data_IF_951812749501
#
_entry.id   IF_951812749501
#
_cell.length_a   1.000
_cell.length_b   1.000
_cell.length_c   1.000
_cell.angle_alpha   90.00
_cell.angle_beta   90.00
_cell.angle_gamma   90.00
#
_symmetry.space_group_name_H-M   'P 1'
#
loop_
_entity.id
_entity.type
_entity.pdbx_description
1 polymer ?
#
# COMPACT_ATOMS: atom_id res chain seq x y z
N UNK A 1 -30.03 -8.96 -7.93
CA UNK A 1 -28.31 -8.97 -8.36
C UNK A 1 -28.58 -10.12 -9.16
N UNK A 2 -27.56 -9.79 -10.84
CA UNK A 2 -27.41 -10.30 -11.74
C UNK A 2 -26.60 -11.48 -11.62
N UNK A 3 -26.31 -12.81 -12.27
CA UNK A 3 -25.93 -13.83 -12.04
C UNK A 3 -23.97 -13.70 -12.51
N UNK A 4 -23.36 -13.23 -11.52
CA UNK A 4 -21.94 -13.02 -12.54
C UNK A 4 -21.14 -11.99 -12.11
N UNK A 5 -22.11 -10.72 -11.05
CA UNK A 5 -21.55 -9.79 -11.22
C UNK A 5 -20.68 -10.11 -9.53
N UNK A 6 -19.13 -9.71 -9.59
CA UNK A 6 -18.27 -9.39 -8.68
C UNK A 6 -18.67 -8.73 -7.83
N UNK A 7 -18.70 -8.96 -6.23
CA UNK A 7 -18.55 -7.79 -5.25
C UNK A 7 -17.81 -6.43 -5.81
N UNK A 8 -17.26 -6.65 -6.30
CA UNK A 8 -15.84 -5.31 -6.39
C UNK A 8 -16.72 -4.04 -7.40
N UNK A 9 -17.26 -5.14 -8.58
CA UNK A 9 -18.29 -4.48 -9.59
C UNK A 9 -19.23 -3.26 -8.84
N UNK A 10 -20.02 -4.37 -8.03
CA UNK A 10 -21.34 -3.73 -7.59
C UNK A 10 -20.57 -2.38 -6.53
N UNK A 11 -19.91 -2.76 -5.88
CA UNK A 11 -18.90 -1.74 -4.99
C UNK A 11 -18.86 -0.69 -5.95
N UNK A 12 -18.23 -0.44 -7.19
CA UNK A 12 -17.35 0.64 -7.83
C UNK A 12 -18.56 0.88 -8.37
N UNK A 13 -19.37 0.36 -9.08
CA UNK A 13 -20.92 0.68 -9.32
C UNK A 13 -21.45 1.85 -8.33
N UNK A 14 -21.77 1.68 -6.96
CA UNK A 14 -22.41 2.10 -5.95
C UNK A 14 -21.31 3.40 -6.08
N UNK A 15 -19.84 3.18 -5.63
CA UNK A 15 -19.44 4.22 -5.88
C UNK A 15 -19.36 5.49 -6.69
N UNK A 16 -19.12 5.11 -7.73
CA UNK A 16 -19.56 5.67 -9.15
C UNK A 16 -21.09 6.55 -8.95
N UNK A 17 -21.85 6.00 -8.73
CA UNK A 17 -23.43 6.99 -8.79
C UNK A 17 -23.01 7.84 -7.44
N UNK A 18 -22.61 7.76 -6.53
CA UNK A 18 -22.71 8.89 -5.13
C UNK A 18 -21.63 9.70 -5.95
N UNK A 19 -20.33 9.48 -6.83
CA UNK A 19 -19.64 10.69 -6.85
C UNK A 19 -19.41 11.20 -7.71
N UNK A 20 -20.76 10.74 -8.82
CA UNK A 20 -21.50 11.40 -10.19
C UNK A 20 -22.61 12.52 -9.25
N UNK A 21 -23.13 12.27 -8.73
CA UNK A 21 -23.97 13.09 -7.85
C UNK A 21 -23.67 14.14 -6.79
N UNK A 22 -22.43 14.02 -6.45
CA UNK A 22 -21.86 15.16 -5.13
C UNK A 22 -22.65 16.09 -5.31
N UNK A 23 -22.80 16.65 -4.04
CA UNK A 23 -23.54 18.42 -3.96
C UNK A 23 -22.72 18.66 -2.57
N UNK A 24 -22.79 20.08 -2.33
CA UNK A 24 -23.00 20.70 -1.12
C UNK A 24 -23.19 19.82 0.39
N UNK A 25 -25.02 19.73 0.00
CA UNK A 25 -25.29 19.25 0.93
C UNK A 25 -25.08 17.40 0.80
N UNK A 26 -24.72 16.77 0.62
CA UNK A 26 -24.20 15.42 0.43
C UNK A 26 -23.69 14.82 2.04
N UNK A 27 -23.70 13.90 2.64
CA UNK A 27 -23.25 13.21 3.44
C UNK A 27 -22.80 12.01 2.95
N UNK A 28 -21.56 11.54 2.74
CA UNK A 28 -20.83 10.53 1.79
C UNK A 28 -20.46 9.21 3.03
N UNK A 29 -20.76 7.92 3.05
CA UNK A 29 -20.09 7.30 4.23
C UNK A 29 -19.61 6.03 3.67
N UNK A 30 -18.57 5.83 3.12
CA UNK A 30 -17.40 5.07 2.68
C UNK A 30 -17.02 3.99 3.76
N UNK A 31 -17.22 2.54 4.12
CA UNK A 31 -16.49 1.57 5.05
C UNK A 31 -15.90 0.49 4.00
N UNK A 32 -14.95 0.73 4.21
CA UNK A 32 -13.74 -0.06 3.80
C UNK A 32 -13.39 -0.44 2.22
N UNK A 33 -13.83 0.55 1.65
CA UNK A 33 -13.66 0.65 0.24
C UNK A 33 -12.66 0.24 -0.84
N UNK A 34 -12.57 -0.92 -1.69
CA UNK A 34 -11.46 -1.57 -1.79
C UNK A 34 -10.72 -2.91 -2.02
N UNK A 35 -11.55 -3.26 -0.88
CA UNK A 35 -11.34 -4.85 -0.50
C UNK A 35 -11.34 -5.92 -1.08
N UNK A 36 -12.18 -5.45 -2.29
CA UNK A 36 -12.42 -6.37 -3.62
C UNK A 36 -11.67 -6.85 -4.65
N UNK A 37 -10.50 -6.18 -4.37
CA UNK A 37 -9.20 -6.14 -5.13
C UNK A 37 -7.73 -6.20 -4.68
N UNK A 38 -6.61 -6.27 -5.99
CA UNK A 38 -5.46 -5.78 -4.88
C UNK A 38 -5.30 -4.88 -4.15
N UNK A 39 -4.37 -5.09 -3.41
CA UNK A 39 -4.23 -4.14 -2.38
C UNK A 39 -3.93 -2.57 -2.70
N UNK A 40 -2.78 -2.78 -3.94
CA UNK A 40 -2.73 -1.54 -4.25
C UNK A 40 -3.19 -0.84 -5.11
N UNK A 41 -4.02 -2.01 -5.82
CA UNK A 41 -5.40 -1.13 -6.51
C UNK A 41 -6.40 -0.30 -5.66
N UNK A 42 -6.57 -0.97 -5.06
CA UNK A 42 -7.51 -0.64 -3.38
C UNK A 42 -7.41 0.86 -3.23
N UNK A 43 -5.80 0.60 -2.49
CA UNK A 43 -5.36 2.18 -2.06
C UNK A 43 -5.30 3.28 -3.39
N UNK A 44 -5.01 2.82 -4.11
CA UNK A 44 -4.93 3.58 -5.11
C UNK A 44 -6.26 3.98 -5.41
N UNK A 45 -7.77 3.66 -6.11
CA UNK A 45 -9.01 4.27 -5.98
C UNK A 45 -9.21 4.65 -4.92
N UNK A 46 -8.94 4.42 -3.44
CA UNK A 46 -9.55 4.66 -2.35
C UNK A 46 -8.69 6.60 -2.01
N UNK A 47 -7.79 6.47 -2.72
CA UNK A 47 -6.73 7.48 -2.73
C UNK A 47 -7.42 8.84 -3.46
N UNK A 48 -7.80 7.97 -4.62
CA UNK A 48 -8.41 9.13 -5.89
C UNK A 48 -9.43 9.67 -5.73
N UNK A 49 -10.53 8.81 -5.10
CA UNK A 49 -11.66 9.09 -4.57
C UNK A 49 -11.53 10.03 -3.44
N UNK A 50 -10.92 9.87 -2.34
CA UNK A 50 -10.56 10.70 -1.60
C UNK A 50 -10.67 12.50 -2.02
N UNK A 51 -9.09 12.28 -2.90
CA UNK A 51 -8.53 13.63 -3.50
C UNK A 51 -10.03 14.08 -4.18
N UNK A 52 -10.43 13.18 -5.05
CA UNK A 52 -11.70 14.04 -5.90
C UNK A 52 -12.82 14.32 -5.13
N UNK A 53 -13.29 13.91 -4.05
CA UNK A 53 -14.29 14.65 -2.97
C UNK A 53 -13.65 15.92 -2.80
N UNK A 54 -12.46 16.02 -2.45
CA UNK A 54 -11.90 17.00 -1.52
C UNK A 54 -11.57 18.60 -2.96
N UNK A 55 -11.16 17.87 -3.62
CA UNK A 55 -11.15 19.39 -4.90
C UNK A 55 -12.16 19.09 -5.91
N UNK A 56 -13.33 18.77 -5.75
CA UNK A 56 -14.72 18.98 -6.08
C UNK A 56 -14.90 20.18 -6.10
N UNK A 57 -15.18 21.02 -7.62
CA UNK A 57 -16.12 22.36 -7.40
C UNK A 57 -17.10 22.66 -7.07
N UNK A 58 -17.64 21.67 -7.13
CA UNK A 58 -19.20 21.39 -7.66
C UNK A 58 -20.05 21.91 -5.72
N UNK A 59 -18.97 21.56 -4.67
CA UNK A 59 -19.26 21.18 -3.53
C UNK A 59 -18.55 20.16 -3.16
N UNK A 60 -18.14 20.84 -1.59
CA UNK A 60 -17.55 19.93 -0.33
C UNK A 60 -18.22 19.06 -0.16
N UNK A 61 -18.54 18.00 -0.21
CA UNK A 61 -19.64 16.70 0.21
C UNK A 61 -18.63 16.55 1.63
N UNK A 62 -19.60 16.42 2.89
CA UNK A 62 -19.31 16.00 4.17
C UNK A 62 -19.17 14.16 3.67
N UNK A 63 -17.61 14.00 4.26
CA UNK A 63 -17.51 12.50 3.95
C UNK A 63 -16.79 11.82 5.34
N UNK A 64 -17.15 10.81 5.83
CA UNK A 64 -17.25 9.96 6.35
C UNK A 64 -16.45 8.67 6.10
N UNK A 65 -14.64 8.20 5.88
CA UNK A 65 -14.30 7.22 5.02
C UNK A 65 -13.63 6.13 6.14
N UNK A 66 -14.14 4.88 6.00
CA UNK A 66 -13.52 4.08 7.24
C UNK A 66 -12.58 3.33 6.45
N UNK A 67 -11.56 3.17 6.88
CA UNK A 67 -10.57 2.23 6.17
C UNK A 67 -9.48 1.45 7.09
N UNK A 68 -9.06 0.72 6.24
CA UNK A 68 -7.75 -0.20 6.92
C UNK A 68 -6.43 0.37 5.94
N UNK A 69 -6.13 0.94 4.82
CA UNK A 69 -5.42 1.31 4.57
C UNK A 69 -4.46 2.56 5.21
N UNK A 70 -3.53 2.30 5.79
CA UNK A 70 -2.49 3.55 6.67
C UNK A 70 -1.99 4.05 5.66
N UNK A 71 -1.66 4.56 4.54
CA UNK A 71 -1.38 5.05 3.49
C UNK A 71 -2.05 6.22 3.46
N UNK A 72 -3.24 6.07 3.45
CA UNK A 72 -3.92 7.44 3.44
C UNK A 72 -3.97 8.05 4.82
N UNK A 73 -3.39 7.90 5.90
CA UNK A 73 -2.69 8.83 6.93
C UNK A 73 -2.03 10.01 6.11
N UNK A 74 -1.70 9.84 4.98
CA UNK A 74 -0.15 11.07 4.63
C UNK A 74 -1.33 12.27 4.27
N UNK A 75 -2.50 11.62 3.65
CA UNK A 75 -3.20 12.65 3.04
C UNK A 75 -3.88 14.25 3.73
N UNK A 76 -3.36 13.41 5.53
CA UNK A 76 -4.32 15.18 6.12
C UNK A 76 -3.12 15.87 5.80
N UNK A 77 -1.65 15.69 5.63
CA UNK A 77 -0.53 16.81 5.52
C UNK A 77 -0.53 17.12 4.10
N UNK A 78 -1.23 16.47 3.08
CA UNK A 78 -1.56 17.27 2.13
C UNK A 78 -2.47 17.99 1.42
N UNK A 79 -3.61 18.05 2.45
CA UNK A 79 -4.88 18.31 1.92
C UNK A 79 -5.71 18.90 3.68
N UNK A 80 -5.86 20.61 3.52
CA UNK A 80 -6.07 20.82 4.99
C UNK A 80 -7.62 20.54 5.07
N UNK A 81 -8.24 20.25 4.46
CA UNK A 81 -9.96 19.60 5.00
C UNK A 81 -9.84 18.04 5.18
N UNK A 82 -9.06 17.45 4.77
CA UNK A 82 -8.55 15.64 5.51
C UNK A 82 -8.31 16.05 6.74
N UNK A 83 -8.91 14.74 7.74
CA UNK A 83 -8.88 14.67 9.32
C UNK A 83 -8.61 13.12 9.50
N UNK A 84 -7.57 12.43 9.78
CA UNK A 84 -7.48 11.28 10.58
C UNK A 84 -8.00 10.98 11.80
N UNK A 85 -8.62 10.15 11.88
CA UNK A 85 -9.09 9.78 13.52
C UNK A 85 -8.91 8.15 13.36
N UNK A 86 -8.57 7.70 14.72
CA UNK A 86 -8.24 6.86 14.99
C UNK A 86 -9.23 5.90 16.40
N UNK A 87 -10.35 4.50 15.97
CA UNK A 87 -10.57 4.06 16.96
C UNK A 87 -9.83 3.65 18.33
N UNK A 88 -9.83 4.43 19.28
CA UNK A 88 -8.32 4.27 20.10
C UNK A 88 -8.45 2.68 21.13
N UNK A 89 -7.13 1.85 21.36
CA UNK A 89 -7.28 1.01 21.62
C UNK A 89 -6.15 1.01 22.97
N UNK A 90 -6.39 0.56 24.39
CA UNK A 90 -5.79 0.05 25.25
C UNK A 90 -5.05 -1.15 25.41
N UNK A 91 -4.00 -1.14 25.93
CA UNK A 91 -3.05 -2.18 25.98
C UNK A 91 -2.76 -2.47 26.78
N UNK A 92 -3.66 -3.37 27.97
CA UNK A 92 -3.46 -3.66 29.42
C UNK A 92 -2.96 -5.25 29.91
N UNK A 93 -1.75 -5.46 30.24
CA UNK A 93 -1.46 -7.11 30.54
C UNK A 93 -1.24 -7.73 29.42
N UNK A 94 -0.60 -7.17 28.49
CA UNK A 94 -0.82 -7.90 26.91
C UNK A 94 -1.91 -8.32 26.35
N UNK A 95 -3.14 -7.47 26.96
CA UNK A 95 -4.54 -7.72 26.40
C UNK A 95 -4.67 -6.18 25.52
N UNK A 96 -5.32 -6.38 24.70
CA UNK A 96 -5.94 -5.25 23.53
C UNK A 96 -7.28 -5.05 23.95
N UNK A 97 -7.70 -3.57 24.35
CA UNK A 97 -9.02 -3.84 25.01
C UNK A 97 -9.44 -2.58 23.71
N UNK A 98 -10.46 -2.43 22.84
CA UNK A 98 -11.14 -1.45 22.00
C UNK A 98 -11.85 -0.68 22.44
N UNK A 99 -11.11 0.38 22.95
CA UNK A 99 -12.09 1.76 24.11
C UNK A 99 -13.45 1.91 23.33
N UNK A 100 -13.20 1.65 21.88
CA UNK A 100 -14.72 2.54 20.50
C UNK A 100 -14.77 3.92 20.96
N UNK A 101 -13.73 4.59 21.28
CA UNK A 101 -13.62 6.10 21.14
C UNK A 101 -12.98 6.92 20.24
N UNK A 102 -13.36 7.94 19.35
CA UNK A 102 -12.80 8.31 18.05
C UNK A 102 -12.06 9.33 18.64
N UNK A 103 -10.33 9.12 18.31
CA UNK A 103 -9.21 9.50 19.18
C UNK A 103 -8.43 10.44 17.41
N UNK A 104 -8.22 12.07 17.86
CA UNK A 104 -7.38 11.89 16.14
C UNK A 104 -6.13 11.81 16.26
N UNK A 105 -5.86 11.40 15.03
CA UNK A 105 -4.64 10.97 14.25
C UNK A 105 -4.68 9.75 13.56
N UNK A 106 -3.85 9.38 12.85
CA UNK A 106 -4.10 7.87 12.22
C UNK A 106 -3.48 6.80 13.46
N UNK A 107 -3.97 5.69 13.14
CA UNK A 107 -3.26 4.72 13.52
C UNK A 107 -1.97 3.68 12.89
N UNK A 108 -1.08 3.62 13.17
CA UNK A 108 0.32 2.91 12.71
C UNK A 108 -0.02 1.81 12.97
N UNK A 109 -0.47 1.37 13.81
CA UNK A 109 -0.25 -0.23 14.18
C UNK A 109 -1.48 -1.02 14.11
N UNK A 110 -1.62 -2.35 13.13
CA UNK A 110 -2.58 -3.26 12.82
C UNK A 110 -2.94 -4.27 14.36
N UNK A 111 -3.68 -4.41 14.68
CA UNK A 111 -4.29 -4.99 15.92
C UNK A 111 -4.48 -7.00 15.24
N UNK A 112 -4.84 -7.13 14.13
CA UNK A 112 -4.81 -8.21 13.27
C UNK A 112 -4.42 -9.63 14.19
N UNK A 113 -3.31 -9.97 14.36
CA UNK A 113 -2.73 -11.05 15.16
C UNK A 113 -2.76 -11.02 16.38
N UNK A 114 -3.25 -9.66 17.27
CA UNK A 114 -4.10 -9.79 18.42
C UNK A 114 -5.19 -10.59 18.51
N UNK A 115 -5.99 -10.16 17.66
CA UNK A 115 -7.16 -10.91 16.96
C UNK A 115 -7.65 -12.13 16.99
N UNK A 116 -6.49 -12.62 16.49
CA UNK A 116 -6.93 -13.97 16.19
C UNK A 116 -6.06 -14.86 17.10
N UNK A 117 -5.04 -14.38 17.81
CA UNK A 117 -5.02 -14.99 19.37
C UNK A 117 -6.14 -14.71 20.05
N UNK A 118 -7.15 -13.87 20.36
CA UNK A 118 -8.05 -13.63 20.94
C UNK A 118 -8.94 -14.57 20.76
N UNK A 119 -8.98 -14.91 19.14
CA UNK A 119 -10.36 -15.69 19.22
C UNK A 119 -10.08 -17.19 18.94
N UNK A 120 -8.93 -17.10 19.68
CA UNK A 120 -8.89 -18.41 20.09
C UNK A 120 -7.74 -19.60 18.78
N UNK A 121 -7.05 -18.78 17.93
CA UNK A 121 -6.06 -19.48 16.58
C UNK A 121 -4.85 -20.04 17.57
N UNK A 122 -4.78 -21.12 17.17
CA UNK A 122 -3.63 -21.98 17.84
C UNK A 122 -2.09 -20.82 17.72
N UNK A 123 -1.42 -21.15 18.91
CA UNK A 123 -0.45 -20.44 19.47
C UNK A 123 0.71 -20.64 18.17
N UNK A 124 0.70 -21.66 17.64
CA UNK A 124 1.79 -22.10 16.74
C UNK A 124 1.56 -20.66 15.46
N UNK A 125 0.22 -20.74 15.08
CA UNK A 125 0.13 -20.06 13.71
C UNK A 125 0.37 -18.35 14.08
N UNK A 126 -0.29 -17.95 15.37
CA UNK A 126 -0.10 -16.65 15.95
C UNK A 126 1.32 -16.56 16.28
N UNK A 127 2.41 -17.31 16.80
CA UNK A 127 3.74 -17.12 16.45
C UNK A 127 4.92 -16.85 15.36
N UNK A 128 4.01 -17.98 14.17
CA UNK A 128 4.38 -17.54 12.78
C UNK A 128 4.25 -16.46 12.49
N UNK A 129 2.74 -15.71 12.30
CA UNK A 129 2.58 -15.19 11.87
C UNK A 129 3.21 -13.39 12.35
N UNK A 130 3.54 -13.33 13.24
CA UNK A 130 4.42 -12.20 14.13
C UNK A 130 5.46 -12.37 13.70
N UNK A 131 6.40 -13.40 13.40
CA UNK A 131 7.28 -13.65 12.82
C UNK A 131 7.62 -12.60 11.04
N UNK A 132 6.31 -13.37 10.52
CA UNK A 132 5.91 -12.74 9.14
C UNK A 132 6.16 -11.57 9.27
N UNK A 133 4.78 -10.89 10.11
CA UNK A 133 4.62 -9.61 10.10
C UNK A 133 6.20 -8.43 10.42
N UNK A 134 6.64 -9.08 10.91
CA UNK A 134 8.52 -8.44 11.62
C UNK A 134 9.02 -8.12 10.13
N UNK A 135 8.84 -9.72 9.64
CA UNK A 135 9.46 -9.40 8.03
C UNK A 135 9.05 -8.62 6.85
N UNK A 136 7.76 -8.66 7.23
CA UNK A 136 7.04 -7.77 6.01
C UNK A 136 7.63 -6.25 6.44
N UNK A 137 6.81 -5.83 7.95
CA UNK A 137 7.15 -4.49 8.20
C UNK A 137 8.80 -3.91 7.79
N UNK A 138 9.91 -4.81 7.77
CA UNK A 138 11.37 -4.35 7.78
C UNK A 138 11.30 -4.10 6.72
N UNK A 139 11.05 -4.91 5.34
CA UNK A 139 11.66 -4.96 4.15
C UNK A 139 10.72 -3.54 3.37
N UNK A 140 9.27 -3.64 3.90
CA UNK A 140 8.23 -2.23 3.87
C UNK A 140 9.19 -0.45 4.25
N UNK A 141 10.33 -0.82 5.28
CA UNK A 141 10.57 0.09 5.69
C UNK A 141 11.89 1.30 5.14
N UNK A 142 12.13 0.87 3.85
CA UNK A 142 12.66 1.99 3.02
C UNK A 142 12.01 2.49 1.92
N UNK A 143 10.42 2.91 1.60
CA UNK A 143 10.22 3.18 0.74
C UNK A 143 9.07 4.82 1.76
N UNK A 144 10.09 5.65 1.93
CA UNK A 144 9.71 7.12 2.41
C UNK A 144 9.35 7.77 1.33
N UNK A 145 8.20 7.40 0.65
CA UNK A 145 7.10 8.46 0.28
C UNK A 145 7.37 9.80 0.13
N UNK A 146 8.23 10.55 0.44
CA UNK A 146 8.44 11.77 0.95
C UNK A 146 9.55 12.62 0.57
N UNK A 147 9.77 13.09 -1.10
CA UNK A 147 10.37 13.81 -1.52
C UNK A 147 9.78 14.36 -2.59
N UNK A 148 9.60 15.48 -2.60
CA UNK A 148 9.62 16.90 -3.78
C UNK A 148 9.56 16.49 -4.87
N UNK A 149 8.52 16.27 -6.03
CA UNK A 149 8.19 17.02 -7.15
C UNK A 149 9.71 17.89 -7.64
N UNK A 150 10.09 16.98 -9.17
CA UNK A 150 10.22 17.72 -9.84
C UNK A 150 9.59 17.31 -11.51
N UNK A 151 8.75 18.10 -11.80
CA UNK A 151 8.19 17.51 -13.23
C UNK A 151 9.32 17.11 -14.22
N UNK A 152 9.10 15.68 -14.83
CA UNK A 152 9.82 15.38 -15.93
C UNK A 152 8.73 14.70 -16.28
N UNK A 153 7.71 14.91 -17.75
CA UNK A 153 7.14 13.67 -18.56
C UNK A 153 8.07 12.93 -18.80
N UNK A 154 7.55 11.86 -19.47
CA UNK A 154 7.41 10.60 -20.20
C UNK A 154 7.67 9.61 -19.80
N UNK A 155 6.33 8.62 -20.52
CA UNK A 155 6.02 7.19 -20.98
C UNK A 155 6.51 6.20 -20.17
N UNK A 156 4.66 5.75 -19.95
CA UNK A 156 4.37 4.33 -19.80
C UNK A 156 5.11 2.97 -19.67
N UNK A 157 5.00 1.97 -18.79
CA UNK A 157 5.05 1.16 -18.45
C UNK A 157 5.18 1.09 -16.78
N UNK A 158 3.91 1.01 -15.97
CA UNK A 158 4.03 0.33 -14.88
C UNK A 158 4.53 -1.02 -14.58
N UNK A 159 5.76 -1.25 -13.92
CA UNK A 159 6.33 -2.54 -13.70
C UNK A 159 5.13 -2.68 -12.32
N UNK A 160 4.19 -3.76 -11.92
CA UNK A 160 3.38 -3.83 -10.98
C UNK A 160 4.53 -5.06 -10.22
N UNK A 161 5.46 -4.15 -9.27
CA UNK A 161 6.33 -5.04 -8.50
C UNK A 161 5.27 -5.96 -7.45
N UNK A 162 4.77 -7.13 -7.93
CA UNK A 162 4.19 -7.69 -7.12
C UNK A 162 5.26 -7.94 -5.97
N UNK A 163 4.87 -7.82 -4.36
CA UNK A 163 5.53 -7.91 -3.23
C UNK A 163 5.97 -9.34 -3.12
N UNK A 164 5.52 -10.33 -3.25
CA UNK A 164 6.32 -11.80 -3.45
C UNK A 164 7.49 -12.00 -4.46
N UNK A 165 7.90 -10.78 -4.91
CA UNK A 165 8.62 -11.12 -5.99
C UNK A 165 10.03 -10.30 -5.24
N UNK A 166 9.83 -9.92 -4.13
CA UNK A 166 11.24 -9.11 -3.61
C UNK A 166 12.26 -10.23 -3.13
N UNK A 167 11.76 -11.54 -2.98
CA UNK A 167 12.47 -12.45 -2.60
C UNK A 167 13.54 -13.59 -4.16
N UNK A 168 13.38 -13.02 -5.43
CA UNK A 168 13.93 -13.95 -5.98
C UNK A 168 15.71 -13.43 -6.19
N UNK A 169 16.21 -14.65 -5.89
CA UNK A 169 17.11 -14.90 -5.64
C UNK A 169 17.82 -14.22 -6.63
N UNK A 170 17.39 -14.71 -8.10
CA UNK A 170 18.26 -13.55 -9.74
C UNK A 170 17.94 -12.18 -8.65
N UNK A 171 16.68 -11.25 -8.26
CA UNK A 171 16.51 -9.81 -8.73
C UNK A 171 17.73 -9.70 -7.46
N UNK A 172 17.97 -10.26 -6.05
CA UNK A 172 18.72 -10.14 -4.79
C UNK A 172 20.44 -10.04 -5.20
N UNK A 173 20.98 -10.92 -6.48
CA UNK A 173 21.81 -11.08 -6.92
C UNK A 173 22.27 -9.87 -7.92
N UNK A 174 21.50 -9.45 -9.09
CA UNK A 174 21.49 -8.24 -9.63
C UNK A 174 21.72 -7.27 -8.95
N UNK A 175 20.79 -6.83 -7.86
CA UNK A 175 20.62 -5.69 -7.10
C UNK A 175 22.07 -5.88 -6.16
N UNK A 176 22.61 -6.84 -5.45
CA UNK A 176 24.03 -6.96 -4.81
C UNK A 176 25.31 -6.85 -6.18
N UNK A 177 24.95 -6.81 -7.29
CA UNK A 177 26.06 -6.93 -8.43
C UNK A 177 26.28 -5.38 -9.11
N UNK A 178 24.87 -4.63 -8.87
CA UNK A 178 24.63 -3.25 -9.20
C UNK A 178 25.31 -2.62 -8.00
N UNK A 179 25.07 -3.04 -6.62
CA UNK A 179 25.55 -2.10 -5.80
C UNK A 179 27.19 -1.96 -5.58
N UNK A 180 27.67 -2.80 -5.95
CA UNK A 180 28.97 -3.12 -5.79
C UNK A 180 30.29 -2.82 -7.04
N UNK A 181 29.42 -2.02 -7.63
CA UNK A 181 30.06 -1.24 -9.09
C UNK A 181 30.90 -0.07 -8.96
N UNK A 182 32.06 0.10 -8.81
CA UNK A 182 32.43 1.68 -8.71
C UNK A 182 32.55 2.19 -10.00
N UNK A 183 31.56 2.75 -10.46
CA UNK A 183 31.09 3.27 -11.89
C UNK A 183 32.03 4.21 -12.36
N UNK A 184 32.62 5.28 -11.12
CA UNK A 184 34.11 6.52 -11.48
C UNK A 184 35.02 5.77 -11.79
N UNK A 185 35.29 4.39 -11.53
CA UNK A 185 36.72 3.58 -11.72
C UNK A 185 36.29 2.78 -12.99
N UNK A 186 35.34 2.13 -13.32
CA UNK A 186 35.27 1.46 -14.95
C UNK A 186 35.55 2.31 -16.14
N UNK A 187 36.20 0.91 -16.82
CA UNK A 187 36.32 1.77 -17.75
C UNK A 187 35.07 1.29 -19.08
N UNK A 188 35.02 1.87 -20.10
CA UNK A 188 33.76 1.49 -21.02
C UNK A 188 33.88 -0.49 -21.49
N UNK A 189 34.55 -0.87 -21.45
CA UNK A 189 35.10 -2.19 -21.70
C UNK A 189 34.11 -3.24 -20.47
N UNK A 190 34.45 -3.03 -19.28
CA UNK A 190 34.64 -3.40 -18.11
C UNK A 190 33.01 -2.88 -17.95
N UNK A 191 32.38 -1.50 -18.26
CA UNK A 191 30.65 -1.19 -17.79
C UNK A 191 30.07 -2.13 -19.30
N UNK A 192 30.95 -2.33 -19.99
CA UNK A 192 29.65 -3.50 -20.91
C UNK A 192 29.53 -4.79 -20.76
N UNK A 193 31.25 -4.99 -20.01
CA UNK A 193 30.73 -6.29 -20.38
C UNK A 193 29.80 -6.87 -18.56
N UNK A 194 30.12 -6.15 -17.46
CA UNK A 194 28.97 -5.55 -16.21
C UNK A 194 27.56 -5.80 -16.55
N UNK A 195 27.04 -5.09 -17.54
CA UNK A 195 26.32 -5.25 -18.07
C UNK A 195 25.18 -6.55 -18.52
N UNK A 196 26.56 -7.02 -19.49
CA UNK A 196 26.30 -8.23 -20.67
C UNK A 196 26.24 -9.51 -18.85
N UNK A 197 26.90 -9.57 -18.01
CA UNK A 197 26.77 -10.79 -17.17
C UNK A 197 25.54 -10.16 -16.08
N UNK A 198 25.02 -9.18 -15.84
CA UNK A 198 23.77 -8.54 -15.22
C UNK A 198 22.62 -9.21 -16.62
N UNK A 199 22.86 -8.95 -17.28
CA UNK A 199 21.80 -9.40 -18.89
C UNK A 199 21.51 -11.18 -19.00
N UNK A 200 22.51 -11.83 -18.33
CA UNK A 200 22.61 -13.17 -18.24
C UNK A 200 22.02 -13.68 -17.15
N UNK A 201 22.20 -12.98 -16.23
CA UNK A 201 21.24 -13.38 -14.83
C UNK A 201 19.67 -13.43 -15.16
N UNK A 202 19.42 -12.29 -15.79
CA UNK A 202 17.78 -12.34 -16.23
C UNK A 202 17.76 -13.06 -16.97
N UNK A 203 18.48 -13.49 -18.06
CA UNK A 203 18.36 -14.31 -19.17
C UNK A 203 18.33 -15.67 -18.70
N UNK A 204 18.60 -16.40 -17.84
CA UNK A 204 18.98 -17.42 -17.29
C UNK A 204 19.55 -18.56 -18.57
N UNK A 205 20.45 -17.90 -19.09
CA UNK A 205 21.74 -18.70 -19.63
C UNK A 205 23.26 -18.50 -18.92
N UNK A 206 22.84 -19.34 -17.87
CA UNK A 206 24.31 -19.94 -17.71
C UNK A 206 25.08 -20.32 -18.05
N UNK A 207 26.23 -20.02 -18.80
CA UNK A 207 27.06 -21.11 -19.49
C UNK A 207 27.59 -22.06 -18.27
N UNK A 208 27.28 -22.98 -18.72
CA UNK A 208 28.30 -24.11 -18.07
C UNK A 208 29.99 -24.31 -18.78
N UNK A 209 30.65 -23.93 -17.65
CA UNK A 209 32.08 -24.29 -17.92
C UNK A 209 32.30 -25.05 -16.87
#
# INVERSE_FOLDING_TARGET
ISIGESSFMVEMTEAAGILNNLSERSLVLFDELGRGTSTYDGISIAWAIVEYIHENSRGHARTLFATHYHELNEMERQFQRIKNFNVSVKEVDGKVIFLRKLERGGSEHSFGIHVAKLAGMPRAIVARANVILKELEGAGGHQNLGAKGKEQEHGDSGVQLNFFQLDDPVLCQIRDEILGLDINNLTPFEALSKLNDIKKLVTGTSSAH
#
